data_IF_923558217791
#
_entry.id   IF_923558217791
#
_cell.length_a   1.000
_cell.length_b   1.000
_cell.length_c   1.000
_cell.angle_alpha   90.00
_cell.angle_beta   90.00
_cell.angle_gamma   90.00
#
_symmetry.space_group_name_H-M   'P 1'
#
loop_
_entity.id
_entity.type
_entity.pdbx_description
1 polymer ?
#
# COMPACT_ATOMS: atom_id res chain seq x y z
N UNK A 1 8.29 -22.21 -4.05
CA UNK A 1 7.51 -22.24 -2.37
C UNK A 1 7.26 -21.30 -2.74
N UNK A 2 5.67 -21.14 -2.75
CA UNK A 2 4.59 -20.04 -2.42
C UNK A 2 4.62 -19.44 -1.34
N UNK A 3 5.07 -18.18 -1.08
CA UNK A 3 4.99 -17.71 0.36
C UNK A 3 3.64 -17.11 0.77
N UNK A 4 3.14 -18.20 1.73
CA UNK A 4 1.62 -17.91 2.14
C UNK A 4 1.79 -15.88 2.54
N UNK A 5 1.32 -15.01 2.06
CA UNK A 5 0.69 -13.95 2.81
C UNK A 5 -0.32 -14.27 3.48
N UNK A 6 -0.36 -14.17 4.86
CA UNK A 6 -1.38 -13.45 5.96
C UNK A 6 -1.49 -12.23 6.11
N UNK A 7 -2.48 -11.72 4.84
CA UNK A 7 -2.92 -10.39 5.14
C UNK A 7 -4.04 -10.43 5.93
N UNK A 8 -4.20 -9.66 6.86
CA UNK A 8 -5.70 -9.68 7.72
C UNK A 8 -6.52 -8.76 6.95
N UNK A 9 -7.09 -9.36 5.94
CA UNK A 9 -8.50 -8.57 5.62
C UNK A 9 -9.82 -8.12 6.31
N UNK A 10 -10.16 -7.03 6.69
CA UNK A 10 -10.94 -7.13 7.27
C UNK A 10 -12.48 -6.75 6.10
N UNK A 11 -13.66 -7.29 6.21
CA UNK A 11 -14.79 -7.60 5.13
C UNK A 11 -14.56 -6.50 4.10
N UNK A 12 -13.98 -5.53 4.35
CA UNK A 12 -13.97 -4.53 3.39
C UNK A 12 -12.92 -4.57 2.30
N UNK A 13 -11.92 -5.33 2.74
CA UNK A 13 -10.59 -5.26 1.74
C UNK A 13 -10.08 -6.52 0.82
N UNK A 14 -10.02 -6.14 -0.60
CA UNK A 14 -10.12 -7.12 -1.28
C UNK A 14 -8.42 -6.89 -1.88
N UNK A 15 -7.78 -7.69 -0.89
CA UNK A 15 -6.44 -7.90 -1.41
C UNK A 15 -5.96 -9.16 -2.49
N UNK A 16 -5.59 -8.47 -3.78
CA UNK A 16 -5.60 -8.80 -4.87
C UNK A 16 -3.98 -9.93 -4.54
N UNK A 17 -4.54 -10.72 -4.62
CA UNK A 17 -2.40 -11.64 -4.18
C UNK A 17 -1.73 -10.94 -5.95
N UNK A 18 -1.53 -10.12 -5.71
CA UNK A 18 -0.17 -9.92 -6.20
C UNK A 18 0.61 -10.29 -5.71
N UNK A 19 1.12 -11.80 -6.97
CA UNK A 19 2.40 -12.61 -6.50
C UNK A 19 3.93 -11.33 -6.40
N UNK A 20 4.57 -11.12 -5.17
CA UNK A 20 5.34 -10.77 -5.49
C UNK A 20 6.32 -11.33 -6.17
N UNK A 21 6.11 -9.90 -7.36
CA UNK A 21 7.27 -11.05 -8.55
C UNK A 21 8.47 -9.79 -8.63
N UNK A 22 9.37 -10.35 -7.58
CA UNK A 22 10.65 -10.24 -7.26
C UNK A 22 10.99 -10.03 -8.93
N UNK A 23 10.99 -9.27 -9.69
CA UNK A 23 11.77 -8.80 -10.72
C UNK A 23 13.04 -8.51 -9.88
N UNK A 24 14.13 -9.33 -10.48
CA UNK A 24 15.62 -9.06 -10.37
C UNK A 24 16.16 -7.65 -10.60
N UNK A 25 15.23 -6.89 -10.23
CA UNK A 25 15.52 -5.51 -10.49
C UNK A 25 15.76 -4.62 -9.16
N UNK A 26 15.41 -5.47 -7.94
CA UNK A 26 15.49 -4.82 -6.17
C UNK A 26 13.99 -4.35 -6.29
N UNK A 27 13.14 -4.36 -7.03
CA UNK A 27 11.61 -3.42 -7.15
C UNK A 27 10.49 -4.73 -7.31
N UNK A 28 9.49 -3.96 -6.10
CA UNK A 28 8.43 -5.22 -5.62
C UNK A 28 6.75 -4.30 -5.81
N UNK A 29 6.03 -4.77 -6.27
CA UNK A 29 4.71 -3.85 -6.18
C UNK A 29 3.78 -4.43 -5.90
N UNK A 30 2.90 -4.30 -4.21
CA UNK A 30 1.77 -5.03 -4.28
C UNK A 30 0.61 -4.04 -4.34
N UNK A 31 -0.29 -4.43 -4.50
CA UNK A 31 -1.79 -3.78 -4.68
C UNK A 31 -3.13 -4.22 -3.97
N UNK A 32 -3.84 -3.84 -3.02
CA UNK A 32 -4.92 -3.37 -2.33
C UNK A 32 -6.12 -2.58 -3.18
N UNK A 33 -6.99 -3.39 -3.17
CA UNK A 33 -8.24 -2.59 -3.83
C UNK A 33 -9.53 -2.77 -3.08
N UNK A 34 -10.12 -1.99 -2.60
CA UNK A 34 -11.31 -1.81 -1.02
C UNK A 34 -12.57 -2.59 -2.04
N UNK A 35 -13.31 -2.55 -1.41
CA UNK A 35 -14.68 -3.84 -1.91
C UNK A 35 -15.58 -2.40 -2.48
N UNK A 36 -14.88 -1.53 -1.64
CA UNK A 36 -16.06 -0.13 -1.18
C UNK A 36 -14.88 0.94 -1.12
N UNK A 37 -15.43 2.40 -1.53
CA UNK A 37 -14.54 3.11 -1.48
C UNK A 37 -14.31 3.26 0.36
N UNK A 38 -13.07 3.79 0.37
CA UNK A 38 -12.89 3.87 1.95
C UNK A 38 -11.52 4.92 2.06
N UNK A 39 -11.71 5.91 3.32
CA UNK A 39 -10.88 6.75 3.64
C UNK A 39 -9.85 5.86 4.54
N UNK A 40 -8.49 5.56 4.34
CA UNK A 40 -7.06 5.20 5.03
C UNK A 40 -6.48 6.33 5.46
N UNK A 41 -6.36 6.03 6.56
CA UNK A 41 -5.05 7.14 7.79
C UNK A 41 -4.47 6.16 7.76
N UNK A 42 -4.18 5.12 7.78
CA UNK A 42 -2.98 4.74 8.47
C UNK A 42 -2.64 3.29 7.57
N UNK A 43 -1.63 2.60 7.44
CA UNK A 43 -0.79 1.97 6.79
C UNK A 43 -0.04 0.49 7.75
N UNK A 44 -0.19 -0.03 8.42
CA UNK A 44 0.71 -1.15 9.36
C UNK A 44 1.26 -1.68 8.42
N UNK A 45 2.53 -2.44 8.94
CA UNK A 45 3.26 -3.38 8.08
C UNK A 45 4.24 -4.31 9.01
N UNK A 46 4.77 -5.23 8.89
CA UNK A 46 6.10 -5.90 9.49
C UNK A 46 7.59 -5.37 8.07
N UNK A 47 8.36 -4.81 8.23
CA UNK A 47 9.84 -4.73 7.13
C UNK A 47 10.11 -6.57 7.23
N UNK A 48 10.42 -6.44 5.62
CA UNK A 48 11.03 -7.71 5.91
C UNK A 48 12.06 -7.78 4.51
N UNK A 49 13.26 -6.51 4.65
CA UNK A 49 14.13 -5.86 3.94
C UNK A 49 13.44 -5.40 2.65
N UNK A 50 12.64 -4.48 3.12
CA UNK A 50 12.86 -3.71 1.93
C UNK A 50 13.25 -2.28 2.66
N UNK A 51 14.43 -1.82 1.57
CA UNK A 51 15.22 -0.34 1.83
C UNK A 51 14.09 0.78 1.71
N UNK A 52 12.84 1.13 1.32
CA UNK A 52 12.26 2.12 1.63
C UNK A 52 10.71 1.71 0.14
N UNK A 53 9.71 2.26 1.22
CA UNK A 53 8.28 2.27 -0.16
C UNK A 53 8.28 3.23 -0.43
N UNK A 54 7.03 3.27 -1.23
CA UNK A 54 6.61 4.97 -1.66
C UNK A 54 4.91 4.04 -2.01
N UNK A 55 3.56 4.77 -1.56
CA UNK A 55 2.51 4.33 -2.02
C UNK A 55 1.88 5.61 -3.01
N UNK A 56 1.36 4.57 -4.40
CA UNK A 56 0.37 5.55 -4.81
C UNK A 56 -1.28 4.85 -4.28
N UNK A 57 -1.87 5.96 -4.54
CA UNK A 57 -3.59 5.95 -4.13
C UNK A 57 -4.12 5.92 -5.35
N UNK A 58 -5.33 5.07 -5.14
CA UNK A 58 -6.68 5.18 -6.30
C UNK A 58 -7.66 5.84 -6.00
N UNK A 59 -7.91 6.99 -6.80
CA UNK A 59 -8.90 7.46 -6.71
C UNK A 59 -9.58 8.21 -7.34
N UNK A 60 -10.95 8.56 -7.75
CA UNK A 60 -11.63 9.54 -8.24
C UNK A 60 -11.39 10.51 -8.94
N UNK A 61 -11.25 10.81 -9.86
CA UNK A 61 -10.90 12.26 -10.59
C UNK A 61 -11.64 13.49 -9.91
N UNK A 62 -11.67 14.73 -9.54
CA UNK A 62 -12.01 15.74 -9.05
C UNK A 62 -12.63 16.64 -10.12
N UNK A 63 -13.82 16.15 -10.16
CA UNK A 63 -14.29 17.15 -12.20
C UNK A 63 -14.47 18.50 -11.29
N UNK A 64 -14.55 18.83 -9.79
CA UNK A 64 -14.96 20.09 -9.48
C UNK A 64 -14.52 20.25 -8.15
N UNK A 65 -14.53 21.69 -7.83
CA UNK A 65 -14.59 22.40 -6.44
C UNK A 65 -15.72 21.32 -5.19
N UNK A 66 -17.33 20.91 -6.37
CA UNK A 66 -18.27 20.36 -5.68
C UNK A 66 -18.22 19.14 -5.32
N UNK A 67 -17.67 18.21 -5.41
CA UNK A 67 -17.41 16.67 -5.06
C UNK A 67 -18.35 15.83 -5.97
N UNK A 68 -18.27 16.46 -7.42
CA UNK A 68 -19.41 15.64 -7.98
C UNK A 68 -18.40 14.09 -8.83
N UNK A 69 -18.30 13.19 -8.24
CA UNK A 69 -17.53 12.11 -8.52
C UNK A 69 -18.06 11.73 -9.58
N UNK A 70 -17.00 11.22 -10.66
CA UNK A 70 -17.60 10.03 -12.17
C UNK A 70 -17.26 9.02 -11.68
N UNK A 71 -17.94 7.87 -11.68
CA UNK A 71 -17.95 6.77 -10.81
C UNK A 71 -16.95 5.96 -12.09
N UNK A 72 -16.72 6.20 -13.43
CA UNK A 72 -15.78 5.31 -14.27
C UNK A 72 -14.60 6.49 -14.13
N UNK A 73 -14.23 7.22 -13.89
CA UNK A 73 -13.22 8.15 -14.03
C UNK A 73 -11.99 8.06 -12.82
N UNK A 74 -11.54 7.53 -12.68
CA UNK A 74 -10.50 7.22 -11.34
C UNK A 74 -8.80 7.50 -11.87
N UNK A 75 -8.25 7.76 -11.05
CA UNK A 75 -6.71 8.28 -10.99
C UNK A 75 -5.81 7.83 -10.04
N UNK A 76 -4.19 7.14 -10.50
CA UNK A 76 -3.33 6.68 -9.84
C UNK A 76 -2.50 8.04 -9.18
N UNK A 77 -2.49 8.85 -7.71
CA UNK A 77 -1.76 9.96 -7.53
C UNK A 77 -0.74 9.39 -6.35
N UNK A 78 0.68 10.10 -6.32
CA UNK A 78 1.55 9.72 -4.94
C UNK A 78 0.94 10.29 -3.75
N UNK A 79 0.48 9.31 -3.18
CA UNK A 79 0.02 9.48 -1.53
C UNK A 79 1.00 9.28 -0.53
N UNK A 80 2.06 8.47 -0.74
CA UNK A 80 3.13 8.81 0.14
C UNK A 80 4.61 8.47 -0.80
N UNK A 81 5.15 9.73 -0.70
CA UNK A 81 6.35 10.14 -1.96
C UNK A 81 7.63 8.68 -1.47
N UNK A 82 8.21 8.80 -0.46
CA UNK A 82 8.83 7.97 -0.70
C UNK A 82 9.55 8.06 1.14
N UNK A 83 9.36 6.73 2.03
CA UNK A 83 9.90 6.52 2.87
C UNK A 83 11.30 5.08 3.23
N UNK A 84 12.20 5.95 3.53
CA UNK A 84 13.07 4.88 4.14
C UNK A 84 12.98 3.73 4.86
N UNK A 85 12.96 2.63 5.36
CA UNK A 85 12.46 1.54 6.21
C UNK A 85 13.76 0.88 6.77
N UNK A 86 15.06 1.42 5.94
CA UNK A 86 16.20 0.54 6.34
C UNK A 86 17.21 2.26 5.85
N UNK A 87 18.13 2.31 7.42
CA UNK A 87 19.09 3.54 7.26
C UNK A 87 19.82 2.95 6.23
N UNK A 88 20.29 1.83 6.56
CA UNK A 88 21.63 1.32 5.61
C UNK A 88 21.21 -0.08 4.93
N UNK A 89 20.90 -0.23 3.94
CA UNK A 89 19.91 -1.18 2.78
C UNK A 89 21.13 -2.38 2.69
N UNK A 90 22.40 -2.26 3.01
CA UNK A 90 23.71 -3.54 2.90
C UNK A 90 23.78 -4.31 3.71
N UNK A 91 22.93 -3.52 4.62
CA UNK A 91 23.28 -4.24 6.31
C UNK A 91 21.69 -4.73 7.05
N UNK A 92 21.73 -5.07 7.72
CA UNK A 92 20.47 -6.12 8.40
C UNK A 92 19.36 -5.14 9.37
N UNK A 93 20.11 -3.52 9.45
CA UNK A 93 19.61 -2.84 10.25
C UNK A 93 18.29 -1.93 9.67
N UNK A 94 16.88 -2.46 9.99
CA UNK A 94 15.96 -2.08 10.08
C UNK A 94 14.80 -3.61 9.43
N UNK A 95 15.55 -4.29 9.34
CA UNK A 95 15.31 -5.13 8.06
C UNK A 95 13.97 -6.25 8.96
N UNK A 96 13.57 -6.11 10.05
CA UNK A 96 12.44 -6.77 10.39
C UNK A 96 11.46 -5.78 11.21
N UNK A 97 12.05 -4.48 11.19
CA UNK A 97 10.70 -3.54 12.27
C UNK A 97 9.83 -3.56 12.06
N UNK A 98 9.10 -2.86 12.34
CA UNK A 98 7.42 -2.55 12.51
C UNK A 98 7.29 -1.07 12.06
N UNK A 99 6.43 -0.53 10.89
CA UNK A 99 6.69 0.24 10.48
C UNK A 99 4.90 0.96 10.72
N UNK A 100 4.95 2.02 10.30
CA UNK A 100 3.43 2.62 10.72
C UNK A 100 3.41 3.83 9.80
N UNK A 101 3.14 3.96 8.29
CA UNK A 101 2.54 4.94 7.49
C UNK A 101 1.40 6.02 7.42
N UNK A 102 1.16 7.05 7.58
CA UNK A 102 0.41 7.92 7.86
C UNK A 102 -0.28 8.37 6.02
N UNK A 103 -1.53 8.27 6.19
CA UNK A 103 -1.48 8.31 4.75
C UNK A 103 -2.91 9.91 4.85
N UNK A 104 -1.97 11.10 4.01
CA UNK A 104 -2.48 12.25 4.35
C UNK A 104 -4.20 12.79 3.54
N UNK A 105 -4.08 11.78 2.26
CA UNK A 105 -5.53 12.45 1.67
C UNK A 105 -6.49 12.09 2.32
N UNK A 106 -7.52 12.94 2.05
CA UNK A 106 -8.65 13.35 2.64
C UNK A 106 -9.87 12.62 2.08
N UNK A 107 -9.82 12.25 0.89
CA UNK A 107 -10.62 11.44 0.06
C UNK A 107 -11.11 9.87 0.54
N UNK A 108 -12.07 9.85 -0.38
CA UNK A 108 -12.18 7.91 -0.62
C UNK A 108 -11.39 7.77 -1.74
N UNK A 109 -10.69 6.19 -1.11
CA UNK A 109 -10.09 5.67 -1.87
C UNK A 109 -10.47 4.38 -2.67
N UNK A 110 -10.33 4.08 -3.80
CA UNK A 110 -10.45 2.73 -4.45
C UNK A 110 -9.91 1.52 -3.91
N UNK A 111 -8.63 1.98 -3.82
CA UNK A 111 -7.24 1.09 -3.56
C UNK A 111 -5.90 1.98 -3.30
N UNK A 112 -5.14 1.14 -3.51
CA UNK A 112 -3.78 1.58 -2.47
C UNK A 112 -2.69 0.90 -3.59
N UNK A 113 -1.18 1.18 -3.62
CA UNK A 113 -0.17 0.16 -4.83
C UNK A 113 0.96 0.59 -3.53
N UNK A 114 1.70 0.07 -3.06
CA UNK A 114 2.85 -0.31 -2.37
C UNK A 114 3.96 -0.81 -3.51
N UNK A 115 4.92 0.41 -3.60
CA UNK A 115 5.79 0.13 -4.13
C UNK A 115 7.18 -0.50 -3.36
N UNK A 116 7.33 -1.53 -3.47
CA UNK A 116 8.82 -1.52 -2.73
C UNK A 116 10.19 -1.79 -3.43
N UNK A 117 11.32 -1.18 -2.90
CA UNK A 117 13.09 -1.35 -3.41
C UNK A 117 13.42 -1.36 -2.33
N UNK A 118 14.69 -2.20 -2.96
CA UNK A 118 15.69 -2.86 -2.28
C UNK A 118 16.95 -3.17 -2.98
N UNK A 119 17.28 -2.20 -3.02
CA UNK A 119 19.06 -1.58 -3.95
C UNK A 119 20.11 -2.97 -3.73
N UNK A 120 20.18 -3.51 -2.82
CA UNK A 120 21.17 -4.37 -2.11
C UNK A 120 20.76 -5.47 -2.68
N UNK A 121 21.83 -6.16 -3.42
CA UNK A 121 21.57 -7.49 -4.02
C UNK A 121 21.82 -8.76 -3.17
N UNK A 122 22.36 -8.24 -1.66
CA UNK A 122 22.55 -9.22 -0.46
C UNK A 122 20.83 -9.95 0.17
N UNK A 123 20.19 -8.58 -0.44
CA UNK A 123 18.45 -9.37 0.28
C UNK A 123 17.56 -9.55 -1.37
N UNK A 124 18.07 -10.88 -1.52
CA UNK A 124 17.32 -11.26 -2.73
C UNK A 124 15.47 -11.62 -2.78
N UNK A 125 15.55 -12.07 -1.46
CA UNK A 125 14.37 -11.92 -0.89
C UNK A 125 13.39 -10.83 -0.10
N UNK A 126 13.14 -9.80 -0.46
CA UNK A 126 11.79 -8.76 0.53
C UNK A 126 10.79 -8.56 0.07
N UNK A 127 10.20 -7.95 1.33
CA UNK A 127 8.68 -7.51 0.60
C UNK A 127 8.02 -7.36 2.46
N UNK A 128 7.01 -6.65 2.01
CA UNK A 128 6.68 -7.10 3.92
C UNK A 128 5.70 -7.65 3.78
N UNK A 129 5.33 -7.92 5.44
CA UNK A 129 3.87 -9.14 5.97
C UNK A 129 3.47 -8.19 6.83
N UNK A 130 2.08 -8.74 7.03
CA UNK A 130 1.32 -8.32 8.23
C UNK A 130 0.47 -6.61 7.87
N UNK A 131 0.25 -6.22 6.72
CA UNK A 131 -0.50 -5.29 5.97
C UNK A 131 -1.72 -4.92 7.00
N UNK A 132 -1.73 -4.38 7.32
CA UNK A 132 -3.07 -3.82 8.16
C UNK A 132 -3.65 -2.08 7.78
N UNK A 133 -4.91 -1.98 7.78
CA UNK A 133 -5.35 -0.83 6.93
C UNK A 133 -6.19 -0.18 7.97
N UNK A 134 -6.35 1.20 9.16
CA UNK A 134 -7.22 1.84 9.61
C UNK A 134 -7.78 2.97 8.53
N UNK A 135 -8.95 2.16 8.13
CA UNK A 135 -9.93 2.81 7.23
C UNK A 135 -11.22 3.28 8.04
N UNK A 136 -11.76 4.13 7.19
CA UNK A 136 -13.44 4.25 7.55
C UNK A 136 -14.06 3.91 6.12
N UNK A 137 -14.60 2.97 6.00
CA UNK A 137 -16.00 2.97 4.96
C UNK A 137 -16.81 3.86 4.37
N UNK A 138 -16.83 4.12 3.39
CA UNK A 138 -17.89 5.13 3.03
C UNK A 138 -19.38 4.43 3.19
N UNK A 139 -19.95 5.17 4.05
CA UNK A 139 -21.18 4.93 4.73
C UNK A 139 -22.58 5.31 3.34
N UNK A 140 -22.76 3.67 3.10
CA UNK A 140 -24.10 4.00 2.16
C UNK A 140 -25.19 4.35 2.69
N UNK A 141 -26.03 5.58 2.31
CA UNK A 141 -27.15 6.36 2.30
C UNK A 141 -28.19 4.95 2.58
N UNK A 142 -28.03 5.18 4.10
CA UNK A 142 -29.70 3.96 4.60
C UNK A 142 -30.83 4.75 3.54
N UNK A 143 -30.97 3.30 3.06
CA UNK A 143 -32.50 3.50 2.64
C UNK A 143 -34.02 3.62 2.96
#
# INVERSE_FOLDING_TARGET
MELNIMAIAKESILISPSLWKNAGSGCSVMEIKFSRPSKVFKIMFRNHYTASICCLINCYKRKDEKQNYDKKDYTWILGITKTNLMSHPHYEEGGTSHFSLFQPYDGYLLGIRLVLKQPSQKWEKFFIHQVSLSDEIFPLPEI
#
